data_IF_927643284424
#
_entry.id   IF_927643284424
#
_cell.length_a   1.000
_cell.length_b   1.000
_cell.length_c   1.000
_cell.angle_alpha   90.00
_cell.angle_beta   90.00
_cell.angle_gamma   90.00
#
_symmetry.space_group_name_H-M   'P 1'
#
loop_
_entity.id
_entity.type
_entity.pdbx_description
1 polymer ?
#
# COMPACT_ATOMS: atom_id res chain seq x y z
N UNK A 1 8.82 -32.79 -0.62
CA UNK A 1 9.45 -32.60 -1.92
C UNK A 1 9.78 -31.64 -2.50
N UNK A 2 10.97 -31.15 -3.09
CA UNK A 2 11.03 -30.58 -4.22
C UNK A 2 11.45 -30.78 -5.30
N UNK A 3 11.28 -30.45 -6.53
CA UNK A 3 11.97 -30.56 -7.38
C UNK A 3 12.48 -29.18 -8.80
N UNK A 4 13.70 -29.36 -10.05
CA UNK A 4 13.81 -28.32 -10.75
C UNK A 4 13.32 -29.54 -11.84
N UNK A 5 12.56 -28.62 -12.75
CA UNK A 5 12.68 -28.63 -14.09
C UNK A 5 12.58 -28.18 -15.07
N UNK A 6 12.75 -28.48 -15.99
CA UNK A 6 13.25 -27.67 -17.44
C UNK A 6 12.00 -28.15 -18.48
N UNK A 7 11.37 -27.07 -19.23
CA UNK A 7 10.63 -26.53 -20.11
C UNK A 7 11.53 -27.05 -21.21
N UNK A 8 10.95 -27.88 -22.56
CA UNK A 8 11.92 -28.16 -23.22
C UNK A 8 10.85 -27.92 -24.84
N UNK A 9 11.49 -27.49 -25.93
CA UNK A 9 10.66 -27.18 -27.13
C UNK A 9 11.14 -28.37 -27.88
N UNK A 10 9.83 -29.29 -28.51
CA UNK A 10 9.98 -30.77 -29.05
C UNK A 10 10.79 -30.31 -29.87
N UNK A 11 10.58 -29.03 -30.88
CA UNK A 11 11.00 -28.72 -32.40
C UNK A 11 12.45 -29.02 -32.75
N UNK A 12 13.25 -28.44 -31.63
CA UNK A 12 14.71 -28.12 -31.49
C UNK A 12 15.50 -29.18 -30.20
N UNK A 13 14.61 -29.75 -29.50
CA UNK A 13 14.84 -30.55 -28.27
C UNK A 13 15.68 -29.75 -27.40
N UNK A 14 15.41 -29.00 -27.27
CA UNK A 14 16.54 -27.51 -26.01
C UNK A 14 15.40 -26.70 -25.33
N UNK A 15 16.36 -27.00 -23.71
CA UNK A 15 15.56 -26.18 -22.45
C UNK A 15 15.34 -24.93 -23.10
N UNK A 16 13.95 -24.12 -22.86
CA UNK A 16 13.62 -22.46 -22.71
C UNK A 16 13.33 -21.94 -21.92
N UNK A 17 13.15 -22.99 -20.89
CA UNK A 17 13.07 -22.26 -19.40
C UNK A 17 13.49 -23.44 -17.69
N UNK A 18 14.10 -22.72 -17.00
CA UNK A 18 14.20 -23.66 -15.73
C UNK A 18 13.42 -23.10 -14.90
N UNK A 19 12.79 -24.14 -13.94
CA UNK A 19 11.80 -23.58 -13.25
C UNK A 19 11.88 -24.46 -11.64
N UNK A 20 11.98 -24.59 -10.37
CA UNK A 20 11.39 -25.14 -9.41
C UNK A 20 10.36 -24.87 -9.23
N UNK A 21 9.88 -26.35 -8.59
CA UNK A 21 8.42 -26.92 -8.13
C UNK A 21 8.57 -27.58 -7.14
N UNK A 22 7.10 -27.89 -6.23
CA UNK A 22 6.64 -27.94 -5.89
C UNK A 22 5.28 -29.03 -6.01
N UNK A 23 4.30 -30.09 -5.68
CA UNK A 23 3.75 -31.07 -6.28
C UNK A 23 2.80 -30.29 -7.48
N UNK A 24 2.06 -30.21 -8.02
CA UNK A 24 1.43 -29.67 -9.87
C UNK A 24 1.96 -28.26 -10.04
N UNK A 25 2.93 -27.79 -9.39
CA UNK A 25 3.05 -26.47 -9.78
C UNK A 25 3.60 -26.38 -11.71
N UNK A 26 4.53 -27.55 -11.73
CA UNK A 26 4.92 -27.38 -13.33
C UNK A 26 4.12 -27.53 -14.19
N UNK A 27 2.54 -28.39 -14.14
CA UNK A 27 1.57 -28.38 -15.19
C UNK A 27 1.20 -27.26 -15.03
N UNK A 28 0.88 -26.42 -13.70
CA UNK A 28 0.38 -25.07 -13.50
C UNK A 28 0.84 -23.80 -14.67
N UNK A 29 2.04 -24.54 -14.64
CA UNK A 29 2.65 -23.25 -15.56
C UNK A 29 2.83 -23.35 -16.62
N UNK A 30 2.34 -24.72 -16.96
CA UNK A 30 2.07 -25.00 -18.42
C UNK A 30 0.74 -24.51 -19.16
N UNK A 31 -0.45 -24.63 -18.47
CA UNK A 31 -1.87 -24.51 -18.22
C UNK A 31 -1.95 -22.92 -18.61
N UNK A 32 -2.94 -22.71 -19.87
CA UNK A 32 -3.18 -21.23 -19.77
C UNK A 32 -3.76 -20.27 -18.72
N UNK A 33 -4.66 -21.16 -17.97
CA UNK A 33 -4.82 -20.24 -16.66
C UNK A 33 -3.73 -19.37 -15.52
N UNK A 34 -2.41 -19.92 -16.04
CA UNK A 34 -0.93 -19.15 -15.44
C UNK A 34 -0.55 -17.76 -16.48
N UNK A 35 -1.13 -17.81 -17.43
CA UNK A 35 -0.84 -16.58 -18.44
C UNK A 35 -1.64 -15.59 -17.34
N UNK A 36 -2.68 -15.57 -16.94
CA UNK A 36 -3.29 -14.24 -16.42
C UNK A 36 -2.65 -13.67 -14.81
N UNK A 37 -1.54 -14.72 -13.94
CA UNK A 37 -1.50 -14.65 -13.57
C UNK A 37 -0.09 -14.37 -13.18
N UNK A 38 0.91 -14.65 -14.14
CA UNK A 38 1.92 -14.69 -14.58
C UNK A 38 2.77 -13.68 -14.81
N UNK A 39 3.95 -12.87 -14.79
CA UNK A 39 5.03 -12.06 -14.72
C UNK A 39 6.11 -12.13 -15.90
N UNK A 40 5.52 -13.60 -16.36
CA UNK A 40 6.59 -13.80 -17.51
C UNK A 40 6.39 -14.29 -18.80
N UNK A 41 5.94 -12.78 -19.38
CA UNK A 41 5.69 -12.82 -20.81
C UNK A 41 6.27 -13.63 -21.70
N UNK A 42 7.48 -13.59 -21.86
CA UNK A 42 8.84 -14.24 -22.57
C UNK A 42 8.69 -16.00 -22.77
N UNK A 43 8.49 -16.59 -21.39
CA UNK A 43 7.87 -18.13 -21.17
C UNK A 43 6.78 -18.12 -21.87
N UNK A 44 5.68 -17.11 -21.55
CA UNK A 44 4.21 -17.69 -22.44
C UNK A 44 4.57 -17.39 -23.67
N UNK A 45 4.96 -16.37 -24.52
CA UNK A 45 4.96 -16.65 -25.61
C UNK A 45 5.77 -17.58 -26.19
N UNK A 46 6.59 -18.44 -25.83
CA UNK A 46 7.31 -19.09 -26.77
C UNK A 46 6.77 -20.29 -26.58
N UNK A 47 5.76 -20.50 -24.86
CA UNK A 47 4.99 -21.71 -25.21
C UNK A 47 3.65 -21.86 -26.23
N UNK A 48 3.08 -20.26 -26.51
CA UNK A 48 2.19 -20.38 -27.37
C UNK A 48 2.76 -20.39 -29.17
N UNK A 49 3.85 -20.19 -29.18
CA UNK A 49 4.46 -20.38 -30.50
C UNK A 49 4.75 -21.51 -30.53
N UNK A 50 5.38 -22.54 -29.97
CA UNK A 50 5.28 -24.11 -29.90
C UNK A 50 3.73 -24.73 -30.09
N UNK A 51 2.93 -23.87 -29.65
CA UNK A 51 1.45 -24.85 -29.10
C UNK A 51 0.78 -24.39 -30.85
N UNK A 52 1.20 -22.92 -31.63
CA UNK A 52 0.69 -22.79 -32.65
C UNK A 52 1.20 -23.44 -33.46
N UNK A 53 2.24 -23.89 -33.81
CA UNK A 53 2.72 -25.35 -34.73
C UNK A 53 2.25 -26.67 -34.69
N UNK A 54 1.53 -27.05 -33.37
CA UNK A 54 0.78 -28.19 -33.25
C UNK A 54 1.57 -29.25 -32.39
N UNK A 55 2.94 -28.54 -31.57
CA UNK A 55 3.28 -29.05 -30.72
C UNK A 55 3.22 -28.91 -29.52
N UNK A 56 3.42 -29.40 -28.10
CA UNK A 56 3.37 -29.02 -27.00
C UNK A 56 4.47 -29.12 -26.58
N UNK A 57 4.83 -28.32 -25.27
CA UNK A 57 6.23 -28.05 -24.26
C UNK A 57 6.59 -29.54 -23.56
N UNK A 58 7.31 -30.18 -23.47
CA UNK A 58 7.98 -31.10 -22.95
C UNK A 58 8.29 -30.85 -21.51
N UNK A 59 7.89 -31.56 -20.29
CA UNK A 59 8.39 -31.35 -19.10
C UNK A 59 9.29 -32.13 -18.38
N UNK A 60 10.71 -31.97 -18.80
CA UNK A 60 11.65 -32.47 -17.85
C UNK A 60 11.75 -32.59 -16.27
N UNK A 61 11.54 -33.26 -15.22
CA UNK A 61 12.28 -33.58 -14.13
C UNK A 61 14.06 -33.58 -13.89
N UNK A 62 14.57 -32.94 -13.88
CA UNK A 62 16.24 -33.23 -13.86
C UNK A 62 16.23 -33.96 -12.47
N UNK A 63 15.52 -33.12 -11.24
CA UNK A 63 15.83 -33.57 -10.06
C UNK A 63 15.25 -33.72 -8.79
N UNK A 64 15.35 -34.09 -7.78
CA UNK A 64 14.19 -34.14 -6.56
C UNK A 64 15.32 -33.72 -5.41
N UNK A 65 14.64 -32.72 -4.34
CA UNK A 65 15.42 -32.65 -3.10
C UNK A 65 14.09 -32.55 -2.46
N UNK A 66 15.11 -33.01 -0.30
CA UNK A 66 14.24 -32.84 0.37
C UNK A 66 14.29 -31.10 0.93
N UNK A 67 15.36 -30.25 0.60
CA UNK A 67 15.22 -28.85 1.08
C UNK A 67 14.60 -27.95 -0.13
N UNK A 68 14.19 -26.84 0.31
CA UNK A 68 13.86 -25.90 -0.81
C UNK A 68 15.13 -25.18 -0.81
N UNK A 69 16.10 -25.18 -0.48
CA UNK A 69 16.82 -24.43 -0.71
C UNK A 69 18.10 -24.77 -1.85
N UNK A 70 18.37 -26.49 -1.40
CA UNK A 70 18.83 -27.11 -2.64
C UNK A 70 18.48 -26.94 -4.08
N UNK A 71 17.31 -26.97 -4.05
CA UNK A 71 16.41 -26.84 -4.84
C UNK A 71 16.31 -25.57 -5.48
N UNK A 72 16.68 -24.60 -4.93
CA UNK A 72 17.03 -23.28 -5.59
C UNK A 72 18.15 -23.09 -5.90
N UNK A 73 19.40 -23.89 -5.02
CA UNK A 73 20.96 -23.82 -5.79
C UNK A 73 20.96 -24.39 -6.74
N UNK A 74 20.34 -25.39 -7.15
CA UNK A 74 20.10 -25.89 -8.26
C UNK A 74 19.61 -25.72 -9.50
N UNK A 75 18.51 -24.87 -8.80
CA UNK A 75 17.45 -24.29 -10.34
C UNK A 75 18.64 -23.28 -11.09
N UNK A 76 19.60 -22.21 -9.89
CA UNK A 76 20.54 -21.04 -9.82
C UNK A 76 21.46 -21.68 -10.88
N UNK A 77 22.48 -23.10 -10.43
CA UNK A 77 23.04 -23.64 -11.00
C UNK A 77 22.77 -23.73 -13.00
N UNK A 78 22.01 -24.43 -13.29
CA UNK A 78 20.81 -24.48 -14.32
C UNK A 78 20.63 -23.57 -15.07
N UNK A 79 20.27 -22.28 -14.64
CA UNK A 79 20.27 -21.10 -15.63
C UNK A 79 21.53 -20.46 -15.71
N UNK A 80 22.54 -20.37 -15.05
CA UNK A 80 23.64 -19.86 -15.25
C UNK A 80 24.57 -21.13 -16.35
N UNK A 81 24.57 -21.87 -16.20
CA UNK A 81 24.45 -23.48 -16.99
C UNK A 81 24.15 -22.75 -18.87
N UNK A 82 22.75 -22.73 -18.70
CA UNK A 82 22.21 -22.57 -20.46
C UNK A 82 22.22 -20.79 -20.84
N UNK A 83 22.41 -20.16 -19.93
CA UNK A 83 22.27 -18.80 -19.94
C UNK A 83 20.81 -18.47 -20.48
N UNK A 84 20.70 -17.09 -20.17
CA UNK A 84 18.91 -16.24 -20.46
C UNK A 84 19.61 -15.56 -21.78
N UNK A 85 18.79 -15.93 -22.52
CA UNK A 85 18.76 -15.48 -24.43
C UNK A 85 18.92 -13.78 -24.86
N UNK A 86 18.56 -13.06 -23.91
CA UNK A 86 18.77 -11.93 -24.16
C UNK A 86 19.57 -10.88 -22.86
N UNK A 87 20.45 -11.62 -22.16
CA UNK A 87 21.44 -10.85 -21.15
C UNK A 87 22.72 -11.78 -21.35
N UNK A 88 22.49 -12.79 -21.61
CA UNK A 88 23.80 -13.58 -21.74
C UNK A 88 24.06 -14.16 -23.07
N UNK A 89 25.15 -14.32 -23.21
CA UNK A 89 26.05 -14.66 -24.69
C UNK A 89 25.84 -16.05 -25.33
N UNK A 90 24.92 -15.89 -26.20
CA UNK A 90 24.46 -17.70 -26.77
C UNK A 90 22.94 -18.32 -25.45
N UNK A 91 22.89 -17.43 -24.46
CA UNK A 91 21.93 -17.90 -23.82
C UNK A 91 20.75 -18.79 -24.27
N UNK A 92 19.94 -19.37 -24.11
CA UNK A 92 18.58 -20.25 -24.78
C UNK A 92 17.35 -20.26 -23.46
N UNK A 93 17.69 -19.86 -22.17
CA UNK A 93 16.57 -19.67 -21.63
C UNK A 93 15.37 -18.27 -21.11
N UNK A 94 14.26 -18.27 -21.26
CA UNK A 94 13.33 -17.32 -21.31
C UNK A 94 13.18 -17.15 -19.66
N UNK A 95 13.53 -17.39 -18.86
CA UNK A 95 14.11 -16.76 -17.34
C UNK A 95 13.99 -15.66 -16.85
N UNK A 96 13.49 -14.65 -16.41
CA UNK A 96 13.72 -13.42 -16.09
C UNK A 96 14.83 -12.97 -15.64
N UNK A 97 14.77 -13.84 -14.42
CA UNK A 97 16.14 -13.53 -12.78
C UNK A 97 17.13 -14.81 -13.00
N UNK A 98 18.30 -14.43 -12.44
CA UNK A 98 19.05 -15.84 -11.92
C UNK A 98 18.62 -16.38 -10.82
N UNK A 99 17.89 -15.64 -9.92
CA UNK A 99 17.43 -16.12 -8.62
C UNK A 99 16.05 -15.47 -8.21
N UNK A 100 15.19 -16.08 -7.86
CA UNK A 100 13.76 -15.86 -7.14
C UNK A 100 13.96 -16.08 -5.84
N UNK A 101 14.75 -16.55 -5.21
CA UNK A 101 14.46 -16.45 -3.56
C UNK A 101 13.71 -16.00 -2.55
N UNK A 102 12.96 -15.99 -2.24
CA UNK A 102 12.06 -15.48 -1.29
C UNK A 102 13.25 -14.84 -0.46
N UNK A 103 13.23 -13.28 0.66
CA UNK A 103 11.83 -13.08 0.44
C UNK A 103 11.44 -12.27 -0.42
N UNK A 104 10.11 -12.54 -1.15
CA UNK A 104 9.51 -11.05 -2.13
C UNK A 104 9.66 -9.52 -0.78
N UNK A 105 9.88 -9.04 -1.76
CA UNK A 105 10.56 -7.56 -1.07
C UNK A 105 9.06 -7.03 -1.10
N UNK A 106 7.61 -7.27 -1.73
CA UNK A 106 6.41 -6.91 -2.07
C UNK A 106 5.64 -6.76 -0.69
N UNK A 107 5.64 -5.91 -0.15
CA UNK A 107 4.93 -5.69 1.58
C UNK A 107 5.59 -5.29 2.35
N UNK A 108 6.59 -5.59 2.43
CA UNK A 108 8.07 -5.06 3.57
C UNK A 108 8.42 -3.76 3.58
N UNK A 109 8.25 -3.22 4.54
CA UNK A 109 8.67 -1.99 4.41
C UNK A 109 10.24 -1.63 4.36
N UNK A 110 10.94 -0.64 4.33
CA UNK A 110 12.44 -0.47 3.88
C UNK A 110 12.74 -0.80 5.18
N UNK A 111 12.90 -0.94 6.17
CA UNK A 111 13.05 -1.28 7.64
C UNK A 111 13.71 -2.42 7.83
N UNK A 112 12.41 -3.51 7.58
CA UNK A 112 12.66 -4.86 7.27
C UNK A 112 13.57 -5.42 6.39
N UNK A 113 13.50 -4.52 5.11
CA UNK A 113 14.80 -4.78 3.75
C UNK A 113 16.20 -4.40 4.50
N UNK A 114 15.98 -3.39 4.89
CA UNK A 114 17.69 -2.42 5.08
C UNK A 114 17.97 -2.25 6.76
N UNK A 115 16.85 -3.21 7.47
CA UNK A 115 17.46 -2.87 8.87
C UNK A 115 17.93 -1.29 9.26
N UNK A 116 19.03 -1.18 9.89
CA UNK A 116 19.39 -0.47 10.14
C UNK A 116 19.50 1.00 9.31
N UNK A 117 20.04 0.82 7.96
CA UNK A 117 20.39 1.84 6.69
C UNK A 117 19.43 2.05 6.11
N UNK A 118 18.24 1.56 6.69
CA UNK A 118 16.79 1.99 5.71
C UNK A 118 16.72 3.65 5.06
N UNK A 119 17.00 4.82 6.25
CA UNK A 119 17.35 5.85 6.21
C UNK A 119 18.15 6.40 4.85
N UNK A 120 19.51 6.10 5.12
CA UNK A 120 20.62 5.90 3.92
C UNK A 120 20.02 5.50 2.53
N UNK A 121 19.17 4.25 2.60
CA UNK A 121 18.74 3.95 1.28
C UNK A 121 17.63 4.52 0.69
N UNK A 122 17.12 5.75 1.50
CA UNK A 122 15.68 6.64 1.39
C UNK A 122 16.21 7.58 0.83
N UNK A 123 17.30 8.53 1.49
CA UNK A 123 18.08 9.29 0.75
C UNK A 123 18.94 9.00 -0.18
N UNK A 124 19.37 8.07 -0.10
CA UNK A 124 19.78 7.80 -1.93
C UNK A 124 19.37 7.58 -2.79
N UNK A 125 17.48 7.06 -2.59
CA UNK A 125 16.77 6.99 -3.48
C UNK A 125 16.37 7.96 -3.78
N UNK A 126 15.81 9.41 -3.22
CA UNK A 126 15.67 10.79 -3.35
C UNK A 126 16.32 11.61 -4.01
N UNK A 127 18.02 11.48 -3.81
CA UNK A 127 19.24 12.17 -4.36
C UNK A 127 18.91 11.58 -6.18
N UNK A 128 18.52 9.97 -6.32
CA UNK A 128 18.83 9.44 -7.91
C UNK A 128 17.33 10.04 -8.45
N UNK A 129 16.49 9.86 -7.62
CA UNK A 129 15.70 10.53 -8.16
C UNK A 129 15.29 12.23 -8.57
N UNK A 130 15.88 12.96 -8.36
CA UNK A 130 16.25 14.39 -8.50
C UNK A 130 17.37 14.35 -9.74
N UNK A 131 18.65 13.46 -9.68
CA UNK A 131 19.20 13.49 -10.75
C UNK A 131 18.41 12.89 -12.21
N UNK A 132 18.04 11.81 -11.97
CA UNK A 132 17.32 11.73 -12.95
C UNK A 132 16.14 12.18 -13.78
N UNK A 133 16.03 13.34 -13.51
CA UNK A 133 14.88 14.46 -13.92
C UNK A 133 13.77 13.52 -13.11
N UNK A 134 13.58 13.56 -11.96
CA UNK A 134 11.83 12.81 -11.37
C UNK A 134 11.04 12.45 -12.13
N UNK A 135 11.22 11.03 -12.53
CA UNK A 135 10.03 10.30 -13.18
C UNK A 135 9.51 9.78 -11.85
N UNK A 136 8.40 10.12 -11.73
CA UNK A 136 7.27 9.74 -10.44
C UNK A 136 7.30 10.76 -9.10
N UNK A 137 6.83 12.07 -9.49
CA UNK A 137 6.41 12.75 -8.30
C UNK A 137 6.86 13.41 -7.37
N UNK A 138 8.19 13.84 -7.54
CA UNK A 138 8.51 15.14 -6.35
C UNK A 138 8.40 16.46 -6.73
N UNK A 139 8.13 16.69 -8.12
CA UNK A 139 8.16 18.60 -8.71
C UNK A 139 6.37 17.98 -8.12
N UNK A 140 6.22 19.38 -7.83
CA UNK A 140 5.01 19.98 -7.03
C UNK A 140 4.55 20.15 -8.96
N UNK A 141 2.80 19.91 -9.33
CA UNK A 141 2.24 20.24 -9.98
C UNK A 141 2.12 21.83 -10.26
N UNK A 142 2.19 22.40 -11.57
CA UNK A 142 2.33 23.94 -11.25
C UNK A 142 0.47 24.18 -11.17
N UNK A 143 0.09 25.26 -10.49
CA UNK A 143 -0.98 25.77 -9.94
C UNK A 143 -2.10 25.26 -11.24
N UNK A 144 -1.75 26.15 -12.55
CA UNK A 144 -2.46 25.55 -13.67
C UNK A 144 -2.45 23.92 -13.75
N UNK A 145 -1.99 23.17 -13.86
CA UNK A 145 -1.89 22.01 -13.65
C UNK A 145 -2.59 21.25 -12.94
N UNK A 146 -2.51 21.54 -11.48
CA UNK A 146 -3.30 21.64 -10.11
C UNK A 146 -4.94 21.58 -10.30
N UNK A 147 -5.57 22.94 -10.70
CA UNK A 147 -6.57 23.65 -11.42
C UNK A 147 -6.92 22.23 -12.48
N UNK A 148 -6.52 22.08 -13.66
CA UNK A 148 -6.87 21.16 -14.54
C UNK A 148 -7.35 19.79 -14.10
N UNK A 149 -6.09 19.09 -13.11
CA UNK A 149 -7.07 18.16 -12.60
C UNK A 149 -7.97 18.17 -11.63
N UNK A 150 -8.05 19.33 -10.84
CA UNK A 150 -9.18 19.51 -9.68
C UNK A 150 -10.84 19.81 -10.64
N UNK A 151 -10.62 20.47 -11.58
CA UNK A 151 -11.52 20.59 -12.81
C UNK A 151 -12.15 19.70 -13.30
N UNK A 152 -11.29 18.05 -13.64
CA UNK A 152 -11.61 16.39 -14.42
C UNK A 152 -12.22 16.00 -13.37
N UNK A 153 -12.12 16.08 -11.75
CA UNK A 153 -12.19 15.20 -10.79
C UNK A 153 -13.47 15.51 -9.39
N UNK A 154 -13.33 16.74 -9.70
CA UNK A 154 -14.66 17.82 -9.12
C UNK A 154 -15.94 17.48 -9.60
N UNK A 155 -17.00 17.84 -8.14
CA UNK A 155 -18.52 17.67 -8.76
C UNK A 155 -18.96 16.47 -9.46
N UNK A 156 -19.78 17.20 -10.84
CA UNK A 156 -20.39 15.86 -11.74
C UNK A 156 -19.41 14.98 -12.08
N UNK A 157 -18.07 15.24 -12.38
CA UNK A 157 -16.91 14.40 -12.91
C UNK A 157 -16.39 13.58 -11.86
N UNK A 158 -16.83 13.75 -10.61
CA UNK A 158 -16.43 12.09 -9.71
C UNK A 158 -16.99 11.48 -9.88
N UNK A 159 -16.89 10.10 -10.25
CA UNK A 159 -17.99 8.59 -10.38
C UNK A 159 -18.63 8.74 -8.57
N UNK A 160 -18.59 9.33 -7.75
CA UNK A 160 -19.26 8.93 -6.66
C UNK A 160 -20.07 10.09 -6.58
N UNK A 161 -19.99 10.90 -7.12
CA UNK A 161 -20.83 12.39 -7.16
C UNK A 161 -22.67 12.23 -7.42
N UNK A 162 -23.09 12.26 -6.38
CA UNK A 162 -24.84 12.20 -6.01
C UNK A 162 -25.07 10.73 -5.78
N UNK A 163 -23.88 9.72 -5.68
CA UNK A 163 -24.25 8.40 -4.78
C UNK A 163 -24.17 8.27 -3.57
N UNK A 164 -25.17 7.98 -3.22
CA UNK A 164 -24.92 7.99 -1.49
C UNK A 164 -24.51 6.40 -0.76
N UNK A 165 -23.85 6.79 -0.03
CA UNK A 165 -23.16 6.04 1.07
C UNK A 165 -23.96 5.18 1.62
N UNK A 166 -23.45 3.58 1.53
CA UNK A 166 -24.37 2.37 1.57
C UNK A 166 -24.54 2.89 3.14
N UNK A 167 -25.25 1.93 4.01
CA UNK A 167 -25.23 1.63 5.34
C UNK A 167 -24.14 0.89 6.44
N UNK A 168 -23.56 0.21 5.23
CA UNK A 168 -22.74 -1.25 5.85
C UNK A 168 -22.10 0.12 6.04
N UNK A 169 -21.10 1.23 4.42
CA UNK A 169 -20.12 1.92 4.84
C UNK A 169 -19.83 2.86 5.84
N UNK A 170 -20.92 3.40 6.04
CA UNK A 170 -21.68 4.77 7.23
C UNK A 170 -20.95 3.95 8.62
N UNK A 171 -21.77 2.95 8.78
CA UNK A 171 -21.02 2.29 10.28
C UNK A 171 -19.92 2.24 10.39
N UNK A 172 -18.90 1.51 8.82
CA UNK A 172 -17.59 1.66 9.04
C UNK A 172 -16.45 2.75 9.52
N UNK A 173 -17.22 3.72 8.62
CA UNK A 173 -17.26 5.49 8.92
C UNK A 173 -17.10 5.60 10.54
N UNK A 174 -18.17 5.61 11.04
CA UNK A 174 -18.65 5.83 12.33
C UNK A 174 -18.23 4.76 13.13
N UNK A 175 -17.69 3.29 13.18
CA UNK A 175 -16.83 2.88 14.16
C UNK A 175 -15.27 3.34 14.42
N UNK A 176 -14.72 3.13 13.37
CA UNK A 176 -13.27 3.97 13.03
C UNK A 176 -13.35 5.27 13.67
N UNK A 177 -13.83 5.97 13.50
CA UNK A 177 -13.83 7.92 14.22
C UNK A 177 -14.43 7.52 15.62
N UNK A 178 -15.12 6.51 16.33
CA UNK A 178 -15.38 6.40 17.60
C UNK A 178 -14.31 5.69 18.03
N UNK A 179 -13.34 4.52 17.62
CA UNK A 179 -12.14 4.10 18.09
C UNK A 179 -10.72 5.36 18.13
N UNK A 180 -10.86 6.53 17.02
CA UNK A 180 -9.90 7.29 17.21
C UNK A 180 -9.93 8.19 17.71
N UNK A 181 -11.14 8.73 18.47
CA UNK A 181 -11.40 9.52 19.47
C UNK A 181 -11.50 9.16 20.94
N UNK A 182 -11.40 7.48 20.94
CA UNK A 182 -11.12 7.11 21.94
C UNK A 182 -9.41 6.81 22.38
N UNK A 183 -8.85 6.60 21.35
CA UNK A 183 -7.32 6.78 21.54
C UNK A 183 -7.07 7.93 21.16
N UNK A 184 -7.62 9.04 22.22
CA UNK A 184 -7.27 10.30 22.25
C UNK A 184 -6.83 11.44 21.23
N UNK A 185 -7.62 11.48 20.05
CA UNK A 185 -7.55 12.01 18.96
C UNK A 185 -8.04 13.53 19.23
N UNK A 186 -7.81 14.58 18.93
CA UNK A 186 -8.49 15.91 19.04
C UNK A 186 -8.11 16.16 17.85
N UNK A 187 -9.59 17.10 17.46
CA UNK A 187 -9.72 17.57 15.98
C UNK A 187 -8.62 18.82 16.06
N UNK A 188 -7.56 19.00 14.80
CA UNK A 188 -7.05 20.59 14.40
C UNK A 188 -7.48 21.64 14.80
N UNK A 189 -8.98 21.35 14.52
CA UNK A 189 -10.23 22.97 14.96
C UNK A 189 -10.82 22.99 16.07
N UNK A 190 -10.29 22.14 17.04
CA UNK A 190 -10.66 22.08 18.22
C UNK A 190 -10.68 23.29 19.23
N UNK A 191 -11.00 24.18 19.43
CA UNK A 191 -10.59 25.23 20.71
C UNK A 191 -10.42 24.78 21.91
N UNK A 192 -9.88 25.17 22.74
CA UNK A 192 -9.09 25.12 24.02
C UNK A 192 -10.10 26.68 24.40
N UNK A 193 -10.90 25.92 25.42
CA UNK A 193 -12.17 26.83 26.50
C UNK A 193 -11.39 27.13 28.26
N UNK A 194 -11.27 27.73 28.76
CA UNK A 194 -10.89 28.17 29.91
C UNK A 194 -12.31 28.52 30.35
N UNK A 195 -13.07 27.40 31.57
CA UNK A 195 -14.17 27.68 32.40
C UNK A 195 -13.55 28.33 33.95
N UNK A 196 -14.87 29.15 34.45
CA UNK A 196 -14.38 29.57 35.57
C UNK A 196 -15.63 29.47 36.42
N UNK A 197 -15.66 28.48 37.28
CA UNK A 197 -16.88 28.24 38.33
C UNK A 197 -17.82 29.30 39.05
N UNK A 198 -18.53 29.19 39.60
CA UNK A 198 -19.47 30.31 40.80
C UNK A 198 -18.50 29.96 42.09
N UNK A 199 -17.59 29.30 42.09
CA UNK A 199 -16.99 29.37 43.64
C UNK A 199 -15.48 29.67 42.98
N UNK A 200 -14.73 30.19 41.94
CA UNK A 200 -13.64 30.59 41.28
C UNK A 200 -12.98 29.76 41.08
N UNK A 201 -13.34 28.13 40.82
CA UNK A 201 -12.19 27.15 40.27
C UNK A 201 -12.13 27.27 38.66
N UNK A 202 -11.04 26.51 38.53
CA UNK A 202 -10.76 27.01 36.90
C UNK A 202 -10.34 25.92 36.11
N UNK A 203 -11.10 25.79 35.04
CA UNK A 203 -11.51 24.34 34.71
C UNK A 203 -10.23 25.10 33.06
N UNK A 204 -9.68 24.06 32.44
CA UNK A 204 -9.05 24.49 30.89
C UNK A 204 -9.41 23.10 30.32
N UNK A 205 -10.41 23.03 28.90
CA UNK A 205 -10.68 21.97 28.05
C UNK A 205 -9.95 22.22 27.22
N UNK A 206 -9.98 21.25 25.86
CA UNK A 206 -9.99 21.46 24.51
C UNK A 206 -10.71 20.85 24.18
N UNK A 207 -11.35 21.10 23.18
CA UNK A 207 -12.56 20.53 22.55
C UNK A 207 -13.34 19.87 23.98
N UNK A 208 -14.70 19.44 23.47
CA UNK A 208 -15.39 18.07 24.37
C UNK A 208 -16.12 19.27 25.49
N UNK A 209 -16.37 20.39 24.90
CA UNK A 209 -17.37 21.81 25.59
C UNK A 209 -18.68 20.88 26.22
N UNK A 210 -19.33 20.50 25.25
CA UNK A 210 -20.67 19.42 25.43
C UNK A 210 -20.27 18.21 26.83
N UNK A 211 -19.30 17.44 26.57
CA UNK A 211 -19.28 16.89 27.34
C UNK A 211 -19.06 17.34 29.33
N UNK A 212 -18.07 18.39 29.07
CA UNK A 212 -18.24 19.47 30.09
C UNK A 212 -19.15 19.81 31.06
N UNK A 213 -20.20 20.56 30.12
CA UNK A 213 -21.60 20.92 30.57
C UNK A 213 -22.24 19.89 30.79
N UNK A 214 -22.34 18.44 30.27
CA UNK A 214 -23.29 17.77 30.56
C UNK A 214 -22.80 16.96 32.32
N UNK A 215 -21.41 17.25 32.39
CA UNK A 215 -20.81 16.57 33.53
C UNK A 215 -20.98 17.22 35.05
N UNK A 216 -21.28 19.03 34.34
CA UNK A 216 -21.34 20.12 35.28
C UNK A 216 -23.06 20.45 35.59
N UNK A 217 -23.81 19.41 34.79
CA UNK A 217 -25.13 20.12 34.84
C UNK A 217 -25.57 20.98 34.41
N UNK A 218 -25.02 21.82 33.13
CA UNK A 218 -24.80 22.93 33.14
C UNK A 218 -25.36 22.98 31.27
N UNK A 219 -26.41 23.91 30.81
CA UNK A 219 -27.08 23.95 29.70
C UNK A 219 -25.86 24.43 28.88
N UNK A 220 -25.35 23.32 27.68
CA UNK A 220 -24.52 23.71 26.70
C UNK A 220 -25.35 24.62 25.39
N UNK A 221 -26.85 25.19 25.73
CA UNK A 221 -26.82 25.57 24.79
C UNK A 221 -26.74 27.12 25.12
N UNK A 222 -27.04 27.77 26.34
CA UNK A 222 -26.70 28.60 27.07
C UNK A 222 -25.19 28.78 27.29
N UNK A 223 -24.17 28.32 27.33
CA UNK A 223 -22.48 28.24 27.40
C UNK A 223 -22.47 28.53 25.51
N UNK A 224 -22.72 27.89 24.73
CA UNK A 224 -22.58 28.12 22.93
C UNK A 224 -23.23 29.81 23.07
N UNK A 225 -24.58 30.29 23.80
CA UNK A 225 -24.58 31.18 23.59
C UNK A 225 -24.02 32.32 24.24
N UNK A 226 -23.37 32.18 25.05
CA UNK A 226 -22.59 33.14 25.91
C UNK A 226 -21.38 32.96 24.74
N UNK A 227 -20.29 32.06 24.31
CA UNK A 227 -19.41 32.24 22.94
C UNK A 227 -19.60 33.15 21.98
N UNK A 228 -21.01 33.05 21.61
CA UNK A 228 -21.76 33.67 20.40
C UNK A 228 -21.57 35.16 20.38
N UNK A 229 -22.20 35.48 21.07
CA UNK A 229 -22.71 37.18 21.80
C UNK A 229 -21.40 37.59 22.54
N UNK A 230 -20.40 36.64 22.75
CA UNK A 230 -19.26 37.45 23.73
C UNK A 230 -19.85 37.83 25.01
N UNK A 231 -20.26 36.84 25.71
CA UNK A 231 -20.97 37.05 27.07
C UNK A 231 -19.80 36.71 28.02
N UNK A 232 -19.57 37.05 29.26
CA UNK A 232 -18.83 36.20 30.27
C UNK A 232 -19.55 34.69 30.79
N UNK A 233 -20.90 34.60 30.69
CA UNK A 233 -20.97 32.89 30.24
C UNK A 233 -22.71 32.58 30.72
N UNK A 234 -23.23 31.84 31.06
CA UNK A 234 -24.41 31.90 31.22
C UNK A 234 -24.97 32.10 32.19
N UNK A 235 -26.00 33.10 31.62
CA UNK A 235 -26.63 34.24 32.80
C UNK A 235 -27.76 33.43 33.93
N UNK A 236 -27.57 32.29 34.74
CA UNK A 236 -28.40 31.63 34.99
C UNK A 236 -27.52 31.54 36.54
N UNK A 237 -26.10 30.50 36.32
CA UNK A 237 -25.37 29.84 36.98
C UNK A 237 -24.08 30.17 37.32
N UNK A 238 -23.40 31.85 37.43
CA UNK A 238 -22.58 32.02 37.44
C UNK A 238 -21.00 31.40 37.12
N UNK A 239 -21.18 30.41 36.15
CA UNK A 239 -19.91 29.86 35.18
C UNK A 239 -19.64 30.93 34.19
N UNK A 240 -18.36 31.43 34.11
CA UNK A 240 -17.71 31.99 33.34
C UNK A 240 -16.92 31.08 31.72
N UNK A 241 -16.67 31.68 30.54
CA UNK A 241 -16.00 31.25 29.58
C UNK A 241 -15.28 32.21 28.89
N UNK A 242 -13.82 32.07 28.46
CA UNK A 242 -12.77 32.16 27.84
C UNK A 242 -12.38 31.89 26.82
N UNK A 243 -12.13 32.00 25.73
CA UNK A 243 -11.51 30.85 24.50
C UNK A 243 -10.16 31.57 24.70
N UNK A 244 -9.12 30.32 25.10
CA UNK A 244 -7.76 30.38 25.11
C UNK A 244 -7.43 30.33 23.27
N UNK A 245 -6.77 31.53 23.20
CA UNK A 245 -6.09 31.44 21.41
C UNK A 245 -4.38 31.24 21.93
N UNK A 246 -3.90 29.72 21.52
CA UNK A 246 -3.13 29.18 21.58
C UNK A 246 -2.04 30.19 19.94
N UNK A 247 -1.53 31.07 20.37
CA UNK A 247 -0.84 31.49 19.37
C UNK A 247 0.42 29.98 18.51
#
# INVERSE_FOLDING_TARGET
>A
MYYVYELIDPRVNLPFYVGKGKGNRVYFHLSEQSRAKSDNFKKFDKIKKIRNEGYEPEVKIVKYFEEENDAYDYEEELIKKYGKRDIDEGGILTNICESSRPPKLNGRTYQEIYGDKWEEQIQKRLKTKEERGNYGGVRKHTEETKKKISEKVSGKNNPSYGVPCSEEIKRKISERAKERFANGFVSPSAKTWMLISPQGEEFIITGKLKEFCKLKNISYATMSAAILYNRTGPRKNGWSIKELINN
#
